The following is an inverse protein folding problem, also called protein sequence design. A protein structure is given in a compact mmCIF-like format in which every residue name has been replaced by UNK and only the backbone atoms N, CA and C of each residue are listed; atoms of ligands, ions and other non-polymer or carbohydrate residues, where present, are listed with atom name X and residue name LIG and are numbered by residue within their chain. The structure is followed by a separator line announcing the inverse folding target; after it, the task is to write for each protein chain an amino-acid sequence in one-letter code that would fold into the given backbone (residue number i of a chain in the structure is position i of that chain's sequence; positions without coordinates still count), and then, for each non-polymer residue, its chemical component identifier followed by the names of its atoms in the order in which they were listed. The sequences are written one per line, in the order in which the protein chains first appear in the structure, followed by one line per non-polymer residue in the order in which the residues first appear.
data_IF_683299001426
#
_entry.id   IF_683299001426
#
_cell.length_a   1.000
_cell.length_b   1.000
_cell.length_c   1.000
_cell.angle_alpha   90.00
_cell.angle_beta   90.00
_cell.angle_gamma   90.00
#
_symmetry.space_group_name_H-M   'P 1'
#
loop_
_entity.id
_entity.type
_entity.pdbx_description
1 polymer ?
#
# COMPACT_ATOMS: atom_id res chain seq x y z
N UNK A 1 9.79 -9.16 -6.26
CA UNK A 1 8.53 -9.35 -7.44
C UNK A 1 9.09 -9.67 -8.54
N UNK A 2 10.30 -8.72 -9.41
CA UNK A 2 10.92 -9.92 -10.65
C UNK A 2 10.60 -10.78 -10.74
N UNK A 3 11.32 -11.81 -10.03
CA UNK A 3 11.42 -13.21 -9.77
C UNK A 3 10.24 -14.20 -9.64
N UNK A 4 8.94 -12.78 -8.76
CA UNK A 4 7.35 -13.66 -9.38
C UNK A 4 7.23 -13.29 -10.43
N UNK A 5 7.21 -12.27 -11.34
CA UNK A 5 6.56 -12.56 -12.64
C UNK A 5 7.31 -13.23 -13.38
N UNK A 6 8.85 -13.49 -13.30
CA UNK A 6 9.15 -14.34 -14.51
C UNK A 6 8.26 -15.71 -14.27
N UNK A 7 8.16 -16.26 -13.06
CA UNK A 7 7.82 -17.06 -13.44
C UNK A 7 6.54 -16.96 -13.53
N UNK A 8 6.08 -16.62 -13.97
CA UNK A 8 4.09 -16.05 -13.75
C UNK A 8 3.50 -16.18 -12.55
N UNK A 9 3.67 -15.61 -11.58
CA UNK A 9 3.44 -15.60 -10.21
C UNK A 9 2.76 -13.70 -10.35
N UNK A 10 1.62 -14.11 -10.47
CA UNK A 10 0.86 -12.36 -10.04
C UNK A 10 1.46 -11.47 -9.09
N UNK A 11 1.74 -10.75 -9.20
CA UNK A 11 2.13 -9.97 -7.28
C UNK A 11 0.84 -8.35 -7.34
N UNK A 12 0.50 -8.33 -6.02
CA UNK A 12 -0.17 -7.06 -5.66
C UNK A 12 1.11 -6.38 -4.59
N UNK A 13 0.76 -5.16 -4.70
CA UNK A 13 1.80 -4.23 -3.58
C UNK A 13 1.04 -3.54 -2.97
N UNK A 14 0.99 -3.41 -1.20
CA UNK A 14 0.12 -3.08 -0.77
C UNK A 14 1.38 -1.19 -0.26
N UNK A 15 0.98 -0.60 -0.69
CA UNK A 15 1.58 0.65 -0.57
C UNK A 15 0.70 1.31 1.45
N UNK A 16 1.91 0.78 2.02
CA UNK A 16 0.89 1.49 3.28
C UNK A 16 2.21 0.72 4.72
N UNK A 17 2.60 1.63 5.35
CA UNK A 17 2.52 3.02 6.01
C UNK A 17 3.37 3.92 5.52
N UNK A 18 2.79 5.64 5.13
CA UNK A 18 3.52 6.33 4.86
C UNK A 18 3.41 7.50 5.93
N UNK A 19 4.54 8.02 6.56
CA UNK A 19 5.44 8.72 7.24
C UNK A 19 4.65 10.15 6.52
N UNK A 20 3.71 10.96 7.26
CA UNK A 20 3.43 11.95 7.28
C UNK A 20 4.82 13.30 7.51
N UNK A 21 5.40 14.51 6.85
CA UNK A 21 6.37 15.12 6.92
C UNK A 21 7.57 14.19 6.66
N UNK A 22 7.83 12.81 6.53
CA UNK A 22 9.41 11.66 6.02
C UNK A 22 9.16 11.65 5.03
N UNK A 23 8.17 10.85 4.81
CA UNK A 23 8.52 9.62 3.18
C UNK A 23 7.02 9.93 2.33
N UNK A 24 5.90 10.78 2.59
CA UNK A 24 5.19 11.61 1.77
C UNK A 24 5.01 12.54 0.71
N UNK A 25 6.26 12.24 0.24
CA UNK A 25 7.01 12.80 -0.90
C UNK A 25 6.97 12.35 -2.16
N UNK A 26 6.76 12.91 -3.41
CA UNK A 26 6.35 12.84 -4.99
C UNK A 26 7.52 12.05 -5.22
N UNK A 27 8.95 11.98 -4.64
CA UNK A 27 10.51 11.73 -5.38
C UNK A 27 9.85 9.62 -4.74
N UNK A 28 9.43 9.90 -3.60
CA UNK A 28 9.49 8.61 -2.73
C UNK A 28 8.46 7.93 -3.42
N UNK A 29 7.09 8.21 -3.95
CA UNK A 29 6.29 7.79 -4.64
C UNK A 29 6.73 7.32 -6.17
N UNK A 30 7.28 8.26 -6.86
CA UNK A 30 7.84 7.91 -8.38
C UNK A 30 8.62 6.86 -8.13
N UNK A 31 9.38 7.10 -6.97
CA UNK A 31 10.69 5.98 -6.85
C UNK A 31 9.73 4.43 -6.75
N UNK A 32 8.87 4.49 -5.74
CA UNK A 32 8.12 3.41 -5.68
C UNK A 32 7.62 2.77 -6.40
N UNK A 33 6.69 3.56 -7.29
CA UNK A 33 6.11 3.48 -8.60
C UNK A 33 6.88 2.61 -9.32
N UNK A 34 7.88 3.41 -9.70
CA UNK A 34 9.08 2.82 -10.56
C UNK A 34 9.36 1.22 -10.12
N UNK A 35 9.68 0.55 -9.24
CA UNK A 35 10.03 -0.71 -8.88
C UNK A 35 8.88 -1.32 -9.17
N UNK A 36 7.62 -0.65 -8.92
CA UNK A 36 6.20 -1.76 -9.22
C UNK A 36 6.59 -1.82 -10.62
N UNK A 37 6.54 -1.03 -11.73
CA UNK A 37 6.52 -1.06 -13.27
C UNK A 37 7.48 -1.95 -13.99
N UNK A 38 8.70 -1.83 -13.13
CA UNK A 38 9.83 -2.71 -13.42
C UNK A 38 9.85 -3.89 -12.96
N UNK A 39 8.95 -4.15 -12.20
CA UNK A 39 8.70 -5.74 -11.75
C UNK A 39 7.61 -6.17 -12.37
N UNK A 40 6.66 -5.21 -12.99
CA UNK A 40 5.60 -5.75 -13.79
C UNK A 40 4.22 -6.30 -12.90
N UNK A 41 4.08 -5.84 -11.53
CA UNK A 41 3.46 -5.91 -10.21
C UNK A 41 1.45 -5.83 -11.35
N UNK A 42 0.67 -6.95 -10.89
CA UNK A 42 -0.78 -6.77 -11.60
C UNK A 42 -1.65 -5.76 -11.06
N UNK A 43 -1.13 -5.21 -9.60
CA UNK A 43 -1.76 -4.22 -8.94
C UNK A 43 -1.54 -3.28 -8.04
N UNK A 44 -1.85 -2.25 -7.79
CA UNK A 44 -1.54 -1.61 -5.72
C UNK A 44 -2.27 -1.29 -5.32
N UNK A 45 -2.23 -1.24 -4.15
CA UNK A 45 -3.45 -1.05 -3.11
C UNK A 45 -2.91 0.06 -2.19
N UNK A 46 -3.45 0.78 -2.07
CA UNK A 46 -3.23 2.07 -1.29
C UNK A 46 -4.25 2.69 -0.57
N UNK A 47 -4.90 3.00 0.70
CA UNK A 47 -5.93 3.30 1.23
C UNK A 47 -5.78 4.72 1.79
N UNK A 48 -4.68 5.49 1.32
CA UNK A 48 -4.11 6.82 1.18
C UNK A 48 -2.86 7.15 1.90
N UNK A 49 -2.16 8.28 1.65
CA UNK A 49 -0.88 8.52 2.40
C UNK A 49 -1.18 9.35 3.76
N UNK A 50 -0.56 8.28 4.72
CA UNK A 50 -0.78 8.34 6.02
C UNK A 50 -0.35 7.15 6.92
N UNK A 51 -0.23 7.23 8.05
CA UNK A 51 -0.41 6.05 8.97
C UNK A 51 -1.71 6.05 10.18
N UNK A 52 -2.03 5.35 10.65
CA UNK A 52 -2.82 4.96 11.96
C UNK A 52 -2.21 4.76 13.46
N UNK A 53 -1.84 4.97 14.51
CA UNK A 53 -1.84 5.23 15.47
C UNK A 53 -2.79 4.54 16.34
N UNK A 54 -2.32 3.28 16.97
CA UNK A 54 -3.28 2.54 18.05
C UNK A 54 -2.26 2.65 19.06
N UNK A 55 -3.38 2.39 20.41
CA UNK A 55 -2.89 2.52 21.81
C UNK A 55 -1.57 1.66 21.70
N UNK A 56 -0.48 2.47 22.04
CA UNK A 56 0.59 1.18 22.49
C UNK A 56 1.81 1.79 21.40
N UNK A 57 1.22 1.79 19.78
CA UNK A 57 2.08 2.00 18.83
C UNK A 57 2.30 3.86 18.81
N UNK A 58 1.33 4.74 19.32
CA UNK A 58 1.81 5.70 19.34
C UNK A 58 3.07 6.19 20.13
N UNK A 59 3.06 6.08 21.70
CA UNK A 59 4.14 5.72 22.54
C UNK A 59 5.52 5.48 22.10
N UNK A 60 5.33 4.02 21.25
CA UNK A 60 6.69 3.76 20.37
C UNK A 60 7.29 4.74 19.05
N UNK A 61 5.92 4.72 18.54
CA UNK A 61 6.40 5.71 17.25
C UNK A 61 6.93 6.79 17.60
N UNK A 62 6.49 7.51 18.46
CA UNK A 62 7.11 8.74 19.17
C UNK A 62 8.29 8.76 19.73
N UNK A 63 8.25 7.82 20.93
CA UNK A 63 10.02 7.15 20.35
C UNK A 63 10.99 7.21 19.88
N UNK A 64 10.62 6.41 18.57
CA UNK A 64 11.33 6.61 17.81
C UNK A 64 11.31 7.88 17.25
N UNK A 65 10.69 8.93 16.27
CA UNK A 65 10.87 9.94 15.81
C UNK A 65 11.76 10.55 16.61
N UNK A 66 12.09 10.46 18.14
CA UNK A 66 12.53 11.47 19.12
C UNK A 66 13.87 10.84 18.82
N UNK A 67 14.46 9.87 18.62
CA UNK A 67 15.65 9.00 18.59
C UNK A 67 16.19 9.71 17.03
N UNK A 68 15.34 9.30 15.64
CA UNK A 68 15.63 9.70 14.38
C UNK A 68 15.70 10.62 13.78
N UNK A 69 14.48 11.10 14.41
CA UNK A 69 13.76 12.91 13.84
C UNK A 69 13.78 13.89 14.73
N UNK A 70 14.34 14.46 15.32
CA UNK A 70 14.55 16.00 16.35
C UNK A 70 13.54 16.54 15.65
N UNK A 71 12.65 16.89 16.84
CA UNK A 71 11.33 18.18 16.64
C UNK A 71 10.58 17.48 15.74
N UNK A 72 10.45 16.32 15.11
CA UNK A 72 9.38 15.99 14.21
C UNK A 72 8.00 15.13 15.11
N UNK A 73 8.55 14.57 16.31
CA UNK A 73 7.33 14.31 17.37
C UNK A 73 6.12 15.14 17.81
N UNK A 74 7.28 16.99 18.03
CA UNK A 74 6.15 18.06 18.30
C UNK A 74 5.66 18.52 17.06
N UNK A 75 5.68 18.37 15.87
CA UNK A 75 5.20 18.57 14.55
C UNK A 75 4.26 17.44 15.22
N UNK A 76 4.27 16.60 15.13
CA UNK A 76 3.29 15.33 15.13
C UNK A 76 1.61 15.72 16.04
N UNK A 77 2.11 16.21 16.62
CA UNK A 77 1.33 16.45 18.39
C UNK A 77 0.74 17.14 17.57
N UNK A 78 1.14 18.34 17.10
CA UNK A 78 0.80 20.10 16.58
C UNK A 78 -0.07 19.31 15.52
N UNK A 79 0.20 18.70 15.00
CA UNK A 79 -0.52 18.21 13.59
C UNK A 79 -2.02 17.85 13.96
N UNK A 80 -1.38 16.59 14.35
CA UNK A 80 -2.40 15.78 14.76
C UNK A 80 -3.03 15.24 15.97
N UNK A 81 -2.32 15.61 16.79
CA UNK A 81 -2.84 15.62 18.57
C UNK A 81 -2.94 14.05 18.79
N UNK A 82 -4.57 13.44 19.24
CA UNK A 82 -4.71 12.34 19.58
C UNK A 82 -5.38 12.13 18.54
N UNK A 83 -5.15 12.29 17.50
CA UNK A 83 -6.21 11.50 16.43
C UNK A 83 -5.45 10.07 15.76
N UNK A 84 -6.46 9.24 15.74
CA UNK A 84 -6.19 8.02 15.02
C UNK A 84 -5.43 7.29 14.26
N UNK A 85 -6.15 8.24 12.70
CA UNK A 85 -5.72 8.35 11.69
C UNK A 85 -4.57 9.61 11.62
N UNK A 86 -3.28 9.59 10.90
CA UNK A 86 -2.74 10.87 10.33
C UNK A 86 -2.81 10.89 8.81
N UNK A 87 -3.44 11.63 8.72
CA UNK A 87 -3.43 11.67 6.84
C UNK A 87 -2.39 12.52 6.56
N UNK A 88 -1.49 12.62 5.76
CA UNK A 88 -1.04 13.67 4.90
C UNK A 88 -1.22 15.08 4.06
N UNK A 89 -0.91 16.23 4.62
CA UNK A 89 -1.67 16.85 3.21
C UNK A 89 -1.28 17.05 1.65
N UNK A 90 -0.38 16.29 1.35
CA UNK A 90 -0.40 15.95 0.22
C UNK A 90 -1.11 15.03 -0.44
N UNK A 91 -1.95 13.94 0.59
CA UNK A 91 -2.67 12.53 0.03
C UNK A 91 -3.33 13.16 -1.05
N UNK A 92 -4.17 13.45 -1.36
CA UNK A 92 -4.94 13.90 -2.47
C UNK A 92 -4.42 14.11 -4.15
N UNK A 93 -3.15 14.65 -3.81
CA UNK A 93 -1.88 14.79 -4.48
C UNK A 93 -1.20 13.60 -4.84
N UNK A 94 -0.78 13.36 -4.25
CA UNK A 94 -0.28 11.59 -4.08
C UNK A 94 -0.82 10.26 -4.81
N UNK A 95 -2.47 10.52 -4.15
CA UNK A 95 -3.28 9.83 -4.46
C UNK A 95 -3.46 9.38 -6.08
N UNK A 96 -3.33 10.81 -6.31
CA UNK A 96 -3.82 10.60 -7.84
C UNK A 96 -2.44 10.99 -8.80
N UNK A 97 -1.51 11.28 -8.55
CA UNK A 97 -0.02 10.37 -8.78
C UNK A 97 -0.28 9.32 -9.00
N UNK A 98 -0.35 8.24 -8.09
CA UNK A 98 -0.42 6.51 -7.80
C UNK A 98 -1.60 6.66 -9.17
N UNK A 99 -2.94 6.95 -8.84
CA UNK A 99 -3.56 6.47 -9.73
C UNK A 99 -3.16 6.59 -11.28
N UNK A 100 -2.65 8.12 -11.37
CA UNK A 100 -2.20 8.71 -13.36
C UNK A 100 -0.95 7.36 -13.49
N UNK A 101 -0.66 7.16 -12.98
CA UNK A 101 1.09 6.57 -13.24
C UNK A 101 0.27 4.94 -13.20
N UNK A 102 -0.37 4.49 -12.67
CA UNK A 102 -1.02 3.17 -12.52
C UNK A 102 -1.83 3.09 -13.95
N UNK A 103 -2.58 3.99 -14.25
CA UNK A 103 -3.82 3.64 -15.58
C UNK A 103 -2.61 3.74 -16.61
N UNK A 104 -1.69 4.32 -16.41
CA UNK A 104 -0.49 4.71 -18.20
C UNK A 104 0.16 3.69 -18.20
N UNK A 105 0.30 2.42 -17.26
CA UNK A 105 1.02 1.26 -17.21
C UNK A 105 0.48 0.12 -17.01
N UNK A 106 -0.84 0.66 -17.34
CA UNK A 106 -1.66 -0.94 -16.70
C UNK A 106 -1.54 -1.77 -15.93
N UNK A 107 -1.31 -1.21 -14.67
CA UNK A 107 -1.62 -1.72 -13.19
C UNK A 107 -2.88 -1.21 -12.27
N UNK A 108 -3.39 -2.31 -12.24
CA UNK A 108 -4.79 -2.29 -11.53
C UNK A 108 -4.63 -1.31 -10.07
N UNK A 109 -5.77 -0.29 -10.05
CA UNK A 109 -5.59 0.66 -8.94
C UNK A 109 -7.09 0.69 -8.69
N UNK A 110 -6.93 1.13 -6.88
CA UNK A 110 -8.36 1.04 -5.95
C UNK A 110 -8.49 -0.22 -5.68
N UNK A 111 -9.33 0.24 -4.68
CA UNK A 111 -9.20 -0.81 -3.34
C UNK A 111 -9.95 -2.43 -4.34
N UNK A 112 -11.33 -1.68 -4.19
CA UNK A 112 -12.46 -2.84 -4.83
C UNK A 112 -12.08 -3.30 -6.20
N UNK A 113 -11.53 -2.89 -7.04
CA UNK A 113 -11.08 -3.52 -8.32
C UNK A 113 -9.55 -4.87 -7.87
N UNK A 114 -8.75 -4.25 -7.13
CA UNK A 114 -8.15 -5.41 -6.29
C UNK A 114 -8.28 -6.33 -5.72
N UNK A 115 -9.32 -5.98 -4.86
CA UNK A 115 -9.76 -7.14 -4.16
C UNK A 115 -10.45 -8.06 -4.92
N UNK A 116 -11.59 -7.79 -6.11
CA UNK A 116 -12.09 -8.07 -6.62
C UNK A 116 -11.11 -9.25 -7.94
N UNK A 117 -10.09 -8.69 -8.09
CA UNK A 117 -8.87 -9.48 -8.67
C UNK A 117 -8.54 -10.84 -7.82
N UNK A 118 -7.84 -10.26 -6.71
CA UNK A 118 -7.72 -10.98 -5.87
C UNK A 118 -8.25 -12.26 -5.41
N UNK A 119 -10.17 -12.14 -5.24
CA UNK A 119 -11.07 -13.29 -5.05
C UNK A 119 -11.09 -13.49 -6.59
N UNK A 120 -10.78 -13.62 -7.74
CA UNK A 120 -11.10 -14.37 -8.80
C UNK A 120 -10.16 -15.51 -8.83
N UNK A 121 -11.03 -16.73 -7.68
CA UNK A 121 -10.16 -18.27 -7.73
C UNK A 121 -11.03 -18.43 -9.02
N UNK A 122 -10.26 -19.62 -9.62
CA UNK A 122 -10.68 -20.95 -10.93
C UNK A 122 -11.88 -21.84 -9.41
N UNK A 123 -12.96 -21.57 -10.15
CA UNK A 123 -13.50 -22.63 -9.63
C UNK A 123 -12.78 -23.95 -9.64
N UNK A 124 -12.24 -24.87 -9.12
CA UNK A 124 -11.54 -26.07 -9.28
C UNK A 124 -12.88 -26.99 -8.89
N UNK A 125 -14.25 -27.30 -9.67
CA UNK A 125 -15.48 -27.50 -9.58
C UNK A 125 -14.79 -29.03 -10.69
N UNK A 126 -13.64 -29.62 -10.04
CA UNK A 126 -14.34 -31.28 -10.20
C UNK A 126 -13.21 -31.79 -8.55
N UNK A 127 -14.34 -31.60 -7.92
CA UNK A 127 -14.55 -33.05 -6.87
C UNK A 127 -15.08 -33.81 -7.52
N UNK A 128 -14.31 -34.81 -8.02
CA UNK A 128 -14.54 -36.00 -8.15
C UNK A 128 -15.22 -36.27 -7.09
N UNK A 129 -16.37 -36.82 -7.01
CA UNK A 129 -16.77 -37.97 -5.98
C UNK A 129 -16.49 -39.12 -5.92
N UNK A 130 -15.97 -40.10 -4.85
CA UNK A 130 -15.39 -41.00 -4.81
C UNK A 130 -16.07 -42.43 -4.92
N UNK A 131 -17.83 -41.97 -5.83
CA UNK A 131 -18.84 -42.23 -6.10
C UNK A 131 -19.22 -42.70 -7.42
N UNK A 132 -18.32 -42.20 -8.54
CA UNK A 132 -18.76 -41.64 -9.61
C UNK A 132 -18.06 -43.07 -10.53
N UNK A 133 -17.75 -43.89 -10.51
CA UNK A 133 -16.98 -45.06 -10.73
C UNK A 133 -17.46 -46.25 -10.58
N UNK A 134 -18.91 -46.17 -9.98
CA UNK A 134 -19.55 -47.39 -9.81
C UNK A 134 -20.71 -47.48 -10.78
#
# INVERSE_FOLDING_TARGET
LKAFHENGIPSVVWFSPFLPFINDTKENIDGLLKYCIDAKVSGIICFGIGLTLRDGDREYFYSRLDKHFPNMKERYIYTYGNSYQLTSSNNNVLMNRISEVCRNHGIMFGVENVFSYLHKFESKTEQLSLFDGI
#
